data_IF_883468627829
#
_entry.id   IF_883468627829
#
_cell.length_a   1.000
_cell.length_b   1.000
_cell.length_c   1.000
_cell.angle_alpha   90.00
_cell.angle_beta   90.00
_cell.angle_gamma   90.00
#
_symmetry.space_group_name_H-M   'P 1'
#
loop_
_entity.id
_entity.type
_entity.pdbx_description
1 polymer ?
#
# COMPACT_ATOMS: atom_id res chain seq x y z
N UNK A 1 -13.31 -7.41 14.62
CA UNK A 1 -14.43 -6.58 14.63
C UNK A 1 -14.82 -6.30 12.97
N UNK A 2 -15.66 -6.66 12.21
CA UNK A 2 -15.49 -6.60 10.90
C UNK A 2 -15.51 -4.99 10.08
N UNK A 3 -14.35 -4.32 10.15
CA UNK A 3 -14.18 -2.96 9.60
C UNK A 3 -14.34 -2.87 8.46
N UNK A 4 -15.22 -2.51 7.81
CA UNK A 4 -15.53 -1.72 6.36
C UNK A 4 -14.40 -0.91 5.84
N UNK A 5 -13.16 -1.17 5.68
CA UNK A 5 -12.20 -1.04 5.84
C UNK A 5 -11.98 -0.32 3.96
N UNK A 6 -11.57 0.51 3.57
CA UNK A 6 -11.15 1.11 2.30
C UNK A 6 -10.07 0.78 1.69
N UNK A 7 -10.15 0.13 -0.05
CA UNK A 7 -8.88 -0.62 -0.80
C UNK A 7 -7.57 -0.34 -0.05
N UNK A 8 -7.29 1.10 -0.35
CA UNK A 8 -6.07 1.33 0.55
C UNK A 8 -5.66 0.61 1.87
N UNK A 9 -6.42 1.20 2.82
CA UNK A 9 -6.01 0.62 3.96
C UNK A 9 -6.30 -0.92 4.50
N UNK A 10 -6.95 -1.40 3.59
CA UNK A 10 -6.95 -3.09 3.58
C UNK A 10 -5.55 -3.70 2.91
N UNK A 11 -4.72 -3.06 2.14
CA UNK A 11 -3.35 -3.17 1.34
C UNK A 11 -2.50 -2.74 2.43
N UNK A 12 -2.95 -1.90 3.43
CA UNK A 12 -1.91 -1.38 4.32
C UNK A 12 -2.40 -2.37 5.49
N UNK A 13 -3.26 -2.75 6.07
CA UNK A 13 -3.16 -4.10 6.77
C UNK A 13 -2.63 -5.30 6.50
N UNK A 14 -3.02 -5.68 5.31
CA UNK A 14 -1.93 -6.67 4.43
C UNK A 14 -0.71 -6.81 4.44
N UNK A 15 -0.01 -5.38 4.46
CA UNK A 15 1.36 -5.65 4.20
C UNK A 15 1.80 -5.45 5.75
N UNK A 16 0.82 -4.38 6.71
CA UNK A 16 1.47 -4.50 8.02
C UNK A 16 1.69 -5.62 8.62
N UNK A 17 0.39 -6.96 8.33
CA UNK A 17 0.33 -7.98 8.80
C UNK A 17 1.65 -9.17 8.38
N UNK A 18 1.96 -8.83 7.08
CA UNK A 18 2.77 -9.78 6.51
C UNK A 18 4.41 -9.89 7.47
N UNK A 19 4.46 -9.08 8.20
CA UNK A 19 5.56 -9.53 9.24
C UNK A 19 5.44 -10.52 9.99
N UNK A 20 3.87 -11.47 10.58
CA UNK A 20 3.52 -12.02 11.45
C UNK A 20 2.62 -11.80 12.14
N UNK A 21 2.30 -12.39 13.45
CA UNK A 21 1.85 -11.92 14.23
C UNK A 21 2.73 -11.85 15.62
N UNK A 22 2.43 -10.84 16.52
CA UNK A 22 2.92 -10.67 17.70
C UNK A 22 2.25 -11.30 18.81
N UNK A 23 3.12 -11.83 19.43
CA UNK A 23 3.03 -12.98 20.83
C UNK A 23 3.45 -12.17 21.97
N UNK A 24 2.38 -12.36 23.03
CA UNK A 24 2.29 -11.83 23.98
C UNK A 24 1.77 -12.59 25.06
N UNK A 25 2.46 -13.09 26.41
CA UNK A 25 2.31 -14.13 27.03
C UNK A 25 1.15 -15.20 26.77
N UNK A 26 1.53 -15.89 25.40
CA UNK A 26 0.83 -17.29 24.52
C UNK A 26 -0.36 -16.43 24.03
N UNK A 27 -1.21 -15.16 24.21
CA UNK A 27 -1.44 -14.89 22.75
C UNK A 27 -1.04 -13.78 21.75
N UNK A 28 -1.59 -14.30 20.78
CA UNK A 28 -1.38 -13.60 19.34
C UNK A 28 -2.35 -12.61 19.01
N UNK A 29 -1.59 -11.62 18.59
CA UNK A 29 -2.00 -10.30 18.30
C UNK A 29 -2.05 -10.09 16.77
N UNK A 30 -3.03 -9.07 15.94
CA UNK A 30 -2.55 -8.45 14.21
C UNK A 30 -2.17 -7.59 14.81
N UNK A 31 -0.66 -6.95 13.86
CA UNK A 31 -0.23 -5.78 14.15
C UNK A 31 -0.99 -4.32 14.16
N UNK A 32 -1.78 -4.37 13.18
CA UNK A 32 -2.92 -3.59 12.95
C UNK A 32 -4.01 -3.47 14.49
N UNK A 33 -4.37 -4.45 14.51
CA UNK A 33 -4.95 -4.34 16.07
C UNK A 33 -4.25 -3.80 17.08
N UNK A 34 -3.25 -4.81 17.43
CA UNK A 34 -2.40 -3.40 18.31
C UNK A 34 -2.06 -1.85 18.25
N UNK A 35 -1.68 -1.37 16.87
CA UNK A 35 -1.54 -0.13 16.64
C UNK A 35 -2.57 0.50 15.87
N UNK A 36 -3.86 0.28 16.05
CA UNK A 36 -5.08 0.84 15.98
C UNK A 36 -5.95 0.96 17.31
N UNK A 37 -5.41 0.10 17.77
CA UNK A 37 -6.23 0.29 19.45
C UNK A 37 -5.35 0.79 20.67
N UNK A 38 -3.94 1.06 20.20
CA UNK A 38 -3.04 1.52 21.26
C UNK A 38 -2.76 2.76 20.98
N UNK A 39 -2.72 3.34 19.96
CA UNK A 39 -2.07 4.77 18.98
C UNK A 39 -3.36 5.10 18.16
N UNK A 40 -4.30 5.65 17.79
CA UNK A 40 -5.42 5.42 16.48
C UNK A 40 -4.45 6.98 15.80
N UNK A 41 -3.91 7.46 16.63
CA UNK A 41 -3.58 9.33 15.91
C UNK A 41 -2.00 8.21 15.13
N UNK A 42 -1.08 8.11 15.91
CA UNK A 42 0.21 7.29 15.28
C UNK A 42 -0.57 6.14 13.89
N UNK A 43 -1.89 5.51 13.84
CA UNK A 43 -1.94 4.57 13.18
C UNK A 43 -2.42 5.33 11.78
N UNK A 44 -3.12 6.68 11.70
CA UNK A 44 -3.55 7.00 11.29
C UNK A 44 -1.92 7.73 10.31
N UNK A 45 -1.10 8.37 10.77
CA UNK A 45 0.54 8.98 10.12
C UNK A 45 0.63 8.22 9.64
N UNK A 46 0.69 7.12 10.21
CA UNK A 46 1.82 5.74 9.77
C UNK A 46 1.04 5.19 7.84
N UNK A 47 -0.37 5.48 8.58
CA UNK A 47 -0.86 5.22 7.46
C UNK A 47 -0.91 6.25 6.08
N UNK A 48 -0.74 7.23 6.30
CA UNK A 48 -0.64 8.32 5.63
C UNK A 48 0.61 8.59 5.01
N UNK A 49 1.32 8.05 5.60
CA UNK A 49 3.08 7.90 5.33
C UNK A 49 3.49 6.55 4.07
N UNK A 50 2.35 5.69 4.95
CA UNK A 50 2.21 4.37 3.88
C UNK A 50 1.74 4.62 2.48
N UNK A 51 0.78 5.86 2.34
CA UNK A 51 -0.03 5.89 1.08
C UNK A 51 0.94 6.97 0.28
N UNK A 52 1.87 7.74 0.58
CA UNK A 52 2.83 8.65 0.30
C UNK A 52 3.70 7.29 -0.47
N UNK A 53 4.36 6.87 0.13
CA UNK A 53 5.42 5.60 0.08
C UNK A 53 4.91 4.55 -1.28
N UNK A 54 3.95 3.94 -0.94
CA UNK A 54 3.15 3.19 -2.05
C UNK A 54 2.94 4.05 -3.25
N UNK A 55 2.77 5.28 -3.40
CA UNK A 55 2.66 5.94 -4.46
C UNK A 55 3.81 6.18 -5.38
N UNK A 56 4.95 6.89 -4.55
CA UNK A 56 6.13 6.51 -4.77
C UNK A 56 7.00 5.10 -5.25
N UNK A 57 6.59 4.13 -4.92
CA UNK A 57 6.85 2.87 -5.36
C UNK A 57 5.76 2.36 -6.76
N UNK A 58 4.62 2.55 -6.85
CA UNK A 58 3.99 2.28 -7.91
C UNK A 58 4.47 2.77 -9.33
N UNK A 59 4.96 4.59 -9.20
CA UNK A 59 5.13 5.42 -9.84
C UNK A 59 6.86 5.00 -10.72
N UNK A 60 7.53 4.11 -9.40
CA UNK A 60 8.86 3.37 -9.68
C UNK A 60 9.07 2.49 -10.66
N UNK A 61 7.97 1.87 -10.25
CA UNK A 61 7.00 0.46 -10.97
C UNK A 61 6.56 0.19 -12.64
N UNK A 62 5.67 1.59 -12.23
CA UNK A 62 5.51 1.77 -13.82
C UNK A 62 6.91 2.38 -14.99
N UNK A 63 7.81 3.43 -14.10
CA UNK A 63 8.64 3.47 -15.02
C UNK A 63 9.32 2.43 -15.47
N UNK A 64 9.87 1.54 -14.49
CA UNK A 64 10.29 0.16 -14.92
C UNK A 64 9.72 -0.42 -15.95
N UNK A 65 8.48 -0.38 -15.87
CA UNK A 65 7.71 -1.28 -16.78
C UNK A 65 7.83 -0.61 -18.20
N UNK A 66 7.60 0.72 -18.18
CA UNK A 66 8.18 1.53 -19.69
C UNK A 66 9.21 1.09 -20.65
N UNK A 67 10.09 1.08 -19.67
CA UNK A 67 12.07 0.59 -19.79
C UNK A 67 12.30 -0.88 -20.45
N UNK A 68 10.91 -1.54 -20.18
CA UNK A 68 11.63 -2.85 -20.56
C UNK A 68 10.44 -2.89 -21.75
N UNK A 69 11.06 -3.20 -23.17
CA UNK A 69 10.93 -3.45 -24.39
C UNK A 69 10.82 -2.28 -25.22
N UNK A 70 9.78 -2.26 -25.54
CA UNK A 70 9.43 -1.31 -26.91
C UNK A 70 8.15 -0.69 -25.77
N UNK A 71 7.62 -0.80 -24.92
CA UNK A 71 6.34 -0.11 -24.31
C UNK A 71 6.51 1.04 -24.14
N UNK A 72 7.30 2.07 -23.74
CA UNK A 72 7.60 2.92 -23.96
C UNK A 72 6.67 3.84 -25.26
N UNK A 73 7.49 3.66 -26.45
CA UNK A 73 6.90 4.03 -27.76
C UNK A 73 5.47 3.25 -27.72
N UNK A 74 4.96 2.54 -27.38
CA UNK A 74 3.85 2.12 -27.86
C UNK A 74 2.42 2.67 -26.40
N UNK A 75 3.15 3.06 -25.53
CA UNK A 75 2.42 3.71 -24.33
C UNK A 75 2.25 5.25 -24.78
N UNK A 76 2.91 5.78 -25.28
CA UNK A 76 3.32 6.92 -25.57
C UNK A 76 2.46 7.60 -26.71
N UNK A 77 1.66 6.70 -28.28
CA UNK A 77 1.23 6.48 -29.19
C UNK A 77 -0.20 6.54 -28.33
N UNK A 78 -0.60 5.29 -27.29
CA UNK A 78 -1.90 5.33 -26.61
C UNK A 78 -1.77 6.63 -26.07
N UNK A 79 -1.16 7.09 -25.08
CA UNK A 79 -1.73 8.31 -24.49
C UNK A 79 -2.36 9.54 -25.36
N UNK A 80 -1.08 9.55 -26.56
CA UNK A 80 -1.48 10.44 -27.73
C UNK A 80 -2.98 10.42 -28.13
N UNK A 81 -3.21 9.53 -28.54
CA UNK A 81 -4.56 8.93 -29.24
C UNK A 81 -5.24 9.37 -28.16
N UNK A 82 -5.30 9.17 -26.40
CA UNK A 82 -6.68 8.96 -26.04
C UNK A 82 -6.53 10.60 -25.08
N UNK A 83 -5.40 11.47 -25.52
CA UNK A 83 -5.65 12.79 -24.92
C UNK A 83 -6.18 13.57 -24.95
N UNK A 84 -7.54 13.33 -25.07
CA UNK A 84 -8.47 14.33 -25.35
C UNK A 84 -8.55 15.62 -24.50
#
# INVERSE_FOLDING_TARGET
>A
MNRTTDYLERLFIEELNAEGEINISNICFSRDEILHTLDPEAYKEVFENWKTERKQRNILIAKNILEITDNKGRFNTLKNIFSA
#
